data_IF_019406925228
#
_entry.id   IF_019406925228
#
_cell.length_a   1.000
_cell.length_b   1.000
_cell.length_c   1.000
_cell.angle_alpha   90.00
_cell.angle_beta   90.00
_cell.angle_gamma   90.00
#
_symmetry.space_group_name_H-M   'P 1'
#
loop_
_entity.id
_entity.type
_entity.pdbx_description
1 polymer ?
#
# COMPACT_ATOMS: atom_id res chain seq x y z
N UNK A 1 13.83 7.96 -4.59
CA UNK A 1 14.35 6.56 -4.62
C UNK A 1 14.85 6.71 -6.01
N UNK A 2 14.87 7.42 -7.60
CA UNK A 2 15.47 6.81 -7.80
C UNK A 2 16.84 7.35 -8.45
N UNK A 3 18.12 7.10 -8.27
CA UNK A 3 19.34 7.79 -8.34
C UNK A 3 19.39 8.87 -6.54
N UNK A 4 18.49 8.20 -5.98
CA UNK A 4 18.94 8.78 -4.54
C UNK A 4 19.75 7.75 -3.44
N UNK A 5 20.64 7.94 -2.86
CA UNK A 5 21.91 7.51 -1.87
C UNK A 5 20.65 7.13 -0.52
N UNK A 6 21.67 6.39 0.39
CA UNK A 6 21.13 6.56 1.44
C UNK A 6 21.47 7.43 2.58
N UNK A 7 22.64 9.12 1.66
CA UNK A 7 22.61 9.95 2.30
C UNK A 7 21.70 11.12 2.34
N UNK A 8 21.13 11.03 1.04
CA UNK A 8 20.57 12.30 0.62
C UNK A 8 19.13 11.70 0.96
N UNK A 9 18.68 10.37 1.33
CA UNK A 9 17.30 10.04 1.96
C UNK A 9 17.64 10.33 3.59
N UNK A 10 18.33 10.45 4.47
CA UNK A 10 18.41 10.87 5.41
C UNK A 10 18.43 12.01 5.83
N UNK A 11 19.49 12.43 4.84
CA UNK A 11 19.43 14.15 4.87
C UNK A 11 17.62 14.91 4.95
N UNK A 12 17.20 14.02 3.57
CA UNK A 12 15.62 14.66 3.80
C UNK A 12 14.78 14.33 5.09
N UNK A 13 15.28 13.42 5.19
CA UNK A 13 14.09 12.93 6.53
C UNK A 13 14.07 13.51 7.77
N UNK A 14 15.75 14.05 7.70
CA UNK A 14 16.07 14.94 9.40
C UNK A 14 15.29 16.62 9.06
N UNK A 15 15.62 16.91 7.45
CA UNK A 15 15.15 18.18 7.24
C UNK A 15 13.26 18.12 7.23
N UNK A 16 12.74 17.06 6.85
CA UNK A 16 11.22 16.80 7.49
C UNK A 16 10.71 17.12 8.39
N UNK A 17 11.77 15.72 9.59
CA UNK A 17 11.34 16.09 10.96
C UNK A 17 11.63 17.43 11.71
N UNK A 18 12.65 17.96 11.30
CA UNK A 18 13.14 19.51 12.04
C UNK A 18 11.92 20.43 11.19
N UNK A 19 11.01 20.39 10.43
CA UNK A 19 9.97 21.15 10.34
C UNK A 19 8.37 20.77 11.41
N UNK A 20 9.22 19.85 12.22
CA UNK A 20 7.95 19.98 13.23
C UNK A 20 6.69 18.99 12.85
N UNK A 21 6.71 18.44 11.99
CA UNK A 21 5.69 17.32 11.94
C UNK A 21 5.17 16.51 12.72
N UNK A 22 3.93 15.90 12.79
CA UNK A 22 3.22 15.21 13.96
C UNK A 22 3.45 13.44 12.95
N UNK A 23 3.42 13.79 11.79
CA UNK A 23 3.59 12.43 10.85
C UNK A 23 4.36 12.26 9.46
N UNK A 24 4.81 11.93 8.89
CA UNK A 24 5.53 11.85 7.73
C UNK A 24 5.13 10.06 6.93
N UNK A 25 4.46 10.33 5.75
CA UNK A 25 4.92 9.05 4.97
C UNK A 25 5.84 9.18 3.80
N UNK A 26 6.05 7.98 3.84
CA UNK A 26 6.99 8.05 2.92
C UNK A 26 6.90 7.00 1.59
N UNK A 27 6.58 7.29 0.60
CA UNK A 27 6.02 6.52 -0.55
C UNK A 27 7.41 5.96 -1.28
N UNK A 28 7.77 4.92 -2.14
CA UNK A 28 9.05 4.88 -2.92
C UNK A 28 7.78 5.39 -4.07
N UNK A 29 8.79 5.12 -5.20
CA UNK A 29 7.85 6.42 -6.79
C UNK A 29 7.33 4.73 -6.92
N UNK A 30 5.88 4.65 -7.60
CA UNK A 30 5.68 3.87 -8.47
C UNK A 30 5.96 3.55 -9.67
N UNK A 31 6.15 3.12 -10.56
CA UNK A 31 7.07 2.69 -11.73
C UNK A 31 5.82 2.18 -12.78
N UNK A 32 5.12 2.05 -12.53
CA UNK A 32 3.81 1.74 -12.90
C UNK A 32 2.60 2.38 -13.17
N UNK A 33 1.93 3.73 -12.50
CA UNK A 33 1.23 4.40 -12.40
C UNK A 33 1.89 5.92 -12.56
N UNK A 34 3.00 6.29 -12.32
CA UNK A 34 3.88 7.09 -12.59
C UNK A 34 3.78 7.90 -14.46
N UNK A 35 3.56 9.03 -14.29
CA UNK A 35 2.94 9.67 -15.69
C UNK A 35 4.28 9.33 -16.91
N UNK A 36 4.03 9.00 -17.42
CA UNK A 36 5.58 8.85 -18.63
C UNK A 36 6.61 10.28 -18.63
N UNK A 37 5.69 11.21 -18.73
CA UNK A 37 6.74 12.17 -18.91
C UNK A 37 7.61 11.77 -17.32
N UNK A 38 7.54 12.02 -16.32
CA UNK A 38 8.35 11.45 -14.74
C UNK A 38 8.86 10.19 -15.12
N UNK A 39 8.38 9.42 -16.01
CA UNK A 39 9.44 8.32 -15.97
C UNK A 39 10.50 8.39 -16.91
N UNK A 40 10.38 9.47 -18.24
CA UNK A 40 11.59 10.26 -19.19
C UNK A 40 12.28 10.61 -18.38
N UNK A 41 11.90 11.67 -17.80
CA UNK A 41 12.57 12.38 -16.64
C UNK A 41 13.53 11.66 -16.01
N UNK A 42 13.06 10.69 -15.17
CA UNK A 42 14.38 9.84 -14.14
C UNK A 42 15.25 8.90 -15.29
N UNK A 43 14.82 8.33 -16.23
CA UNK A 43 15.49 8.28 -16.90
C UNK A 43 16.51 9.08 -17.92
N UNK A 44 16.63 10.65 -18.13
CA UNK A 44 17.18 11.05 -18.43
C UNK A 44 18.09 12.10 -17.89
N UNK A 45 17.77 11.98 -16.31
CA UNK A 45 18.22 12.43 -14.94
C UNK A 45 19.65 11.75 -14.80
N UNK A 46 19.20 10.03 -14.40
CA UNK A 46 20.14 9.12 -13.90
C UNK A 46 20.14 7.64 -14.54
N UNK A 47 21.28 6.85 -14.89
CA UNK A 47 21.49 5.93 -15.23
C UNK A 47 21.03 5.01 -14.16
N UNK A 48 21.18 5.56 -12.48
CA UNK A 48 20.96 4.75 -11.59
C UNK A 48 19.60 4.49 -10.94
N UNK A 49 19.35 3.32 -11.74
CA UNK A 49 17.46 2.27 -11.42
C UNK A 49 18.13 1.70 -10.33
N UNK A 50 17.80 2.52 -9.50
CA UNK A 50 17.42 1.38 -7.82
C UNK A 50 16.84 -0.02 -8.04
N UNK A 51 17.39 -0.97 -7.82
CA UNK A 51 17.34 -2.08 -7.96
C UNK A 51 15.84 -2.20 -6.40
N UNK A 52 15.10 -3.42 -6.43
CA UNK A 52 14.44 -4.38 -5.96
C UNK A 52 14.79 -4.28 -4.27
N UNK A 53 16.33 -4.98 -4.33
CA UNK A 53 16.72 -5.01 -3.42
C UNK A 53 17.65 -3.71 -2.33
N UNK A 54 18.16 -2.83 -3.35
CA UNK A 54 18.40 -1.71 -2.39
C UNK A 54 16.83 -0.86 -2.02
N UNK A 55 16.06 -0.73 -2.84
CA UNK A 55 14.80 -0.30 -2.26
C UNK A 55 13.94 -1.09 -0.70
N UNK A 56 14.14 -2.05 -0.68
CA UNK A 56 14.14 -2.93 0.32
C UNK A 56 15.52 -2.60 1.63
N UNK A 57 16.27 -2.47 1.24
CA UNK A 57 17.60 -2.10 2.25
C UNK A 57 17.48 -0.37 2.56
N UNK A 58 16.97 0.20 1.86
CA UNK A 58 16.86 1.73 2.19
C UNK A 58 15.37 1.70 2.87
N UNK A 59 14.13 0.60 2.96
CA UNK A 59 13.02 0.84 3.60
C UNK A 59 13.88 0.09 5.11
N UNK A 60 14.56 -0.58 5.41
CA UNK A 60 15.04 -1.32 6.47
C UNK A 60 15.64 0.25 7.16
N UNK A 61 16.95 1.05 6.33
CA UNK A 61 17.48 2.45 6.83
C UNK A 61 16.59 3.14 7.57
N UNK A 62 15.51 3.79 6.71
CA UNK A 62 14.26 4.55 7.28
C UNK A 62 14.01 4.58 8.30
N UNK A 63 13.28 3.01 8.75
CA UNK A 63 12.79 2.98 9.70
C UNK A 63 13.56 2.59 11.00
N UNK A 64 15.05 2.26 10.80
CA UNK A 64 15.80 2.15 11.91
C UNK A 64 16.01 3.97 12.34
N UNK A 65 16.29 4.56 11.47
CA UNK A 65 16.05 6.43 11.67
C UNK A 65 15.13 6.76 11.78
N UNK A 66 13.70 6.76 11.95
CA UNK A 66 12.70 7.34 11.76
C UNK A 66 12.69 6.78 13.29
N UNK A 67 12.62 5.47 14.15
CA UNK A 67 12.80 5.30 15.05
C UNK A 67 13.54 5.92 16.10
N UNK A 68 14.79 6.00 15.73
CA UNK A 68 15.74 7.08 16.30
C UNK A 68 15.58 8.34 16.91
N UNK A 69 14.24 8.85 15.74
CA UNK A 69 14.22 10.17 15.98
C UNK A 69 12.80 10.35 16.58
N UNK A 70 11.97 9.19 17.14
CA UNK A 70 11.06 8.92 17.85
C UNK A 70 9.30 9.03 17.45
N UNK A 71 10.01 8.49 16.46
CA UNK A 71 8.73 8.15 14.88
C UNK A 71 8.80 6.47 14.92
N UNK A 72 7.34 6.09 15.23
CA UNK A 72 6.49 4.44 14.81
C UNK A 72 5.89 4.95 13.49
N UNK A 73 6.10 3.25 13.33
CA UNK A 73 5.87 3.27 11.68
C UNK A 73 3.97 3.15 12.28
N UNK A 74 2.65 3.72 11.67
CA UNK A 74 0.98 3.54 11.80
C UNK A 74 0.55 2.87 10.84
N UNK A 75 1.41 2.82 9.60
CA UNK A 75 0.99 1.87 8.51
C UNK A 75 2.23 0.74 7.76
N UNK A 76 2.00 0.84 6.42
CA UNK A 76 2.69 -0.02 5.46
C UNK A 76 3.91 1.39 5.34
N UNK A 77 4.24 2.35 4.86
CA UNK A 77 4.80 3.32 4.58
C UNK A 77 4.46 4.18 5.49
N UNK A 78 3.41 4.52 6.32
CA UNK A 78 3.80 6.23 7.18
C UNK A 78 4.10 5.94 8.62
N UNK A 79 4.59 7.43 9.20
CA UNK A 79 5.16 7.57 10.73
C UNK A 79 4.71 8.29 10.82
N UNK A 80 4.62 8.25 12.65
CA UNK A 80 3.76 8.88 13.37
C UNK A 80 4.51 9.18 14.80
N UNK A 81 4.95 10.37 15.22
CA UNK A 81 5.62 10.88 16.04
C UNK A 81 4.78 10.33 17.73
N UNK A 82 5.96 9.54 18.01
CA UNK A 82 4.90 8.04 19.15
C UNK A 82 6.40 7.99 20.22
N UNK A 83 6.02 7.36 21.17
CA UNK A 83 7.12 6.60 22.08
C UNK A 83 7.40 5.30 21.91
N UNK A 84 8.89 4.92 21.20
CA UNK A 84 9.18 4.09 20.81
C UNK A 84 8.84 2.60 22.07
N UNK A 85 7.84 1.59 20.98
CA UNK A 85 7.86 0.59 21.34
C UNK A 85 8.09 -0.75 20.64
N UNK A 86 8.37 -2.10 21.45
CA UNK A 86 8.75 -3.06 20.32
C UNK A 86 7.71 -3.46 19.39
N UNK A 87 6.59 -2.54 19.12
CA UNK A 87 5.18 -3.33 18.07
C UNK A 87 5.98 -2.79 17.17
N UNK A 88 5.43 -3.54 15.88
CA UNK A 88 6.02 -3.17 14.64
C UNK A 88 5.24 -2.38 13.86
N UNK A 89 4.15 -1.83 14.38
CA UNK A 89 3.15 -0.73 13.99
C UNK A 89 2.40 -0.39 15.23
N UNK A 90 2.45 0.69 15.29
CA UNK A 90 1.82 1.65 16.62
C UNK A 90 0.54 1.77 16.50
N UNK A 91 -0.68 1.76 17.09
CA UNK A 91 -2.10 1.50 17.39
C UNK A 91 -2.39 2.88 17.57
N UNK A 92 -1.70 3.76 18.25
CA UNK A 92 -1.67 5.40 18.83
C UNK A 92 -2.52 6.42 17.77
N UNK A 93 -2.04 5.95 16.18
CA UNK A 93 -2.57 6.54 15.43
C UNK A 93 -3.25 6.25 14.06
N UNK A 94 -4.45 6.28 13.61
CA UNK A 94 -4.79 5.79 12.65
C UNK A 94 -5.29 7.09 11.46
N UNK A 95 -5.01 6.77 10.20
CA UNK A 95 -5.54 7.96 9.49
C UNK A 95 -7.01 7.48 9.01
N UNK A 96 -7.90 8.10 9.62
CA UNK A 96 -9.20 7.90 9.53
C UNK A 96 -9.83 7.62 7.66
N UNK A 97 -8.98 8.05 6.87
CA UNK A 97 -9.13 7.43 5.18
C UNK A 97 -8.97 6.65 5.04
N UNK A 98 -7.82 5.70 5.48
CA UNK A 98 -7.03 4.44 5.34
C UNK A 98 -8.10 3.16 6.21
N UNK A 99 -8.64 3.53 7.16
CA UNK A 99 -9.35 2.64 7.58
C UNK A 99 -10.84 2.31 6.85
N UNK A 100 -11.37 3.03 6.07
CA UNK A 100 -12.24 2.85 5.33
C UNK A 100 -11.80 2.21 3.99
N UNK A 101 -10.55 2.71 3.93
CA UNK A 101 -10.19 2.02 2.50
C UNK A 101 -9.21 0.73 2.44
N UNK A 102 -8.64 0.49 3.89
CA UNK A 102 -7.54 -0.56 4.06
C UNK A 102 -8.57 -1.42 4.90
N UNK A 103 -9.07 -0.86 5.75
CA UNK A 103 -9.36 -1.14 7.42
C UNK A 103 -10.76 -2.54 6.93
N UNK A 104 -11.33 -2.40 7.98
CA UNK A 104 -12.63 -3.50 8.01
C UNK A 104 -13.24 -3.37 6.69
N UNK A 105 -14.65 -4.37 6.78
CA UNK A 105 -15.51 -4.62 5.75
C UNK A 105 -16.71 -3.64 6.29
N UNK A 106 -17.02 -2.93 7.08
CA UNK A 106 -17.91 -2.64 7.70
C UNK A 106 -17.59 -0.94 7.73
N UNK A 107 -17.13 -0.42 7.04
CA UNK A 107 -16.62 1.28 6.53
C UNK A 107 -16.82 1.44 4.98
N UNK A 108 -18.12 2.14 5.06
CA UNK A 108 -18.52 3.25 3.78
C UNK A 108 -17.63 4.03 3.51
N UNK A 109 -16.87 4.51 2.86
CA UNK A 109 -16.58 5.71 1.88
C UNK A 109 -17.34 6.49 1.02
N UNK A 110 -17.30 8.07 0.69
CA UNK A 110 -18.15 8.66 0.13
C UNK A 110 -17.54 9.90 -0.52
N UNK A 111 -16.86 9.42 -1.61
CA UNK A 111 -15.94 10.70 -2.71
C UNK A 111 -16.42 11.95 -3.45
N UNK A 112 -16.63 12.69 -2.79
CA UNK A 112 -16.77 13.79 -4.05
C UNK A 112 -15.68 14.54 -4.64
N UNK A 113 -16.95 14.78 -6.33
CA UNK A 113 -15.73 15.49 -7.24
C UNK A 113 -15.31 14.86 -8.34
N UNK A 114 -14.58 15.25 -9.40
CA UNK A 114 -13.69 14.60 -10.47
C UNK A 114 -13.21 13.65 -10.00
N UNK A 115 -13.50 12.15 -10.70
CA UNK A 115 -12.52 11.18 -10.84
C UNK A 115 -12.58 10.97 -8.87
N UNK A 116 -13.73 10.94 -7.81
CA UNK A 116 -13.68 10.39 -6.65
C UNK A 116 -14.35 9.12 -7.06
N UNK A 117 -13.78 8.68 -6.34
CA UNK A 117 -14.02 6.85 -5.90
C UNK A 117 -14.79 7.03 -4.34
N UNK A 118 -15.64 5.81 -4.76
CA UNK A 118 -16.71 5.30 -3.14
C UNK A 118 -16.44 4.35 -3.57
N UNK A 119 -16.48 4.02 -2.16
CA UNK A 119 -16.34 1.82 -1.62
C UNK A 119 -17.27 2.18 -0.85
N UNK A 120 -18.63 1.26 -1.25
CA UNK A 120 -19.67 0.86 -0.49
C UNK A 120 -19.70 -0.63 -0.26
N UNK A 121 -21.00 -1.08 0.35
CA UNK A 121 -20.33 -2.63 0.56
C UNK A 121 -20.42 -3.74 -0.92
N UNK A 122 -20.06 -4.16 -1.30
CA UNK A 122 -20.80 -4.81 -2.99
C UNK A 122 -20.64 -3.63 -3.91
N UNK A 123 -20.40 -2.85 -3.70
CA UNK A 123 -20.09 -1.89 -4.92
C UNK A 123 -18.52 -0.52 -4.68
N UNK A 124 -18.59 -0.43 -5.87
CA UNK A 124 -17.77 0.95 -6.32
C UNK A 124 -17.78 1.52 -7.36
N UNK A 125 -18.29 2.97 -6.69
CA UNK A 125 -18.78 4.01 -7.47
C UNK A 125 -17.83 4.80 -7.83
N UNK A 126 -17.42 5.36 -9.19
CA UNK A 126 -16.47 6.48 -9.67
C UNK A 126 -17.09 7.34 -10.68
N UNK A 127 -16.84 8.38 -9.81
CA UNK A 127 -17.37 10.13 -10.36
C UNK A 127 -17.02 10.01 -11.87
N UNK A 128 -17.12 11.07 -13.08
CA UNK A 128 -16.58 10.81 -14.32
C UNK A 128 -15.49 11.54 -14.43
N UNK A 129 -14.63 11.19 -15.19
CA UNK A 129 -13.63 11.76 -15.49
C UNK A 129 -13.77 13.09 -16.42
N UNK A 130 -13.26 14.46 -16.11
CA UNK A 130 -13.17 15.50 -16.79
C UNK A 130 -13.52 16.54 -15.88
N UNK A 131 -13.06 17.80 -15.93
CA UNK A 131 -13.40 18.84 -14.86
C UNK A 131 -14.79 19.56 -15.70
N UNK A 132 -14.96 19.74 -16.84
CA UNK A 132 -16.01 20.69 -17.45
C UNK A 132 -17.32 20.00 -17.53
N UNK A 133 -16.98 18.38 -18.12
CA UNK A 133 -18.08 17.22 -17.57
C UNK A 133 -19.00 17.09 -16.82
N UNK A 134 -18.17 17.05 -15.93
CA UNK A 134 -18.63 16.83 -14.49
C UNK A 134 -19.45 18.39 -13.76
N UNK A 135 -18.60 19.19 -13.84
CA UNK A 135 -19.36 20.83 -13.52
C UNK A 135 -20.41 21.16 -14.45
N UNK A 136 -20.58 20.60 -15.63
CA UNK A 136 -21.47 20.91 -16.72
C UNK A 136 -22.92 20.07 -16.26
N UNK A 137 -22.61 18.93 -15.39
CA UNK A 137 -23.33 17.48 -15.83
C UNK A 137 -24.41 17.81 -13.89
N UNK A 138 -23.23 18.50 -13.35
CA UNK A 138 -23.57 18.83 -11.67
C UNK A 138 -24.63 20.29 -11.67
N UNK A 139 -24.51 21.12 -12.77
CA UNK A 139 -25.01 22.59 -13.02
C UNK A 139 -26.74 21.86 -13.13
N UNK A 140 -26.70 20.57 -14.25
CA UNK A 140 -28.13 20.03 -14.96
C UNK A 140 -28.70 19.05 -13.61
N UNK A 141 -28.42 19.09 -12.51
CA UNK A 141 -28.17 17.85 -11.68
C UNK A 141 -28.35 16.86 -12.24
N UNK A 142 -27.69 16.65 -13.16
CA UNK A 142 -27.09 14.94 -13.31
C UNK A 142 -25.67 14.47 -13.02
N UNK A 143 -25.90 13.42 -12.34
CA UNK A 143 -24.97 12.76 -11.70
C UNK A 143 -24.34 11.37 -12.57
N UNK A 144 -23.22 11.82 -13.03
CA UNK A 144 -22.42 11.12 -14.12
C UNK A 144 -21.22 9.98 -13.53
N UNK A 145 -21.69 9.06 -12.67
CA UNK A 145 -20.85 8.05 -12.75
C UNK A 145 -21.07 6.48 -13.23
N UNK A 146 -19.84 5.91 -13.26
CA UNK A 146 -19.54 4.24 -13.14
C UNK A 146 -19.82 3.54 -12.14
N UNK A 147 -21.03 2.71 -12.06
CA UNK A 147 -21.13 1.58 -10.64
C UNK A 147 -20.61 0.04 -10.90
N UNK A 148 -19.47 -0.22 -10.12
CA UNK A 148 -18.62 -1.89 -10.55
C UNK A 148 -19.59 -2.20 -9.53
N UNK A 149 -19.95 -3.77 -9.32
CA UNK A 149 -20.50 -4.35 -8.79
C UNK A 149 -19.52 -5.33 -8.54
N UNK A 150 -18.97 -6.04 -7.51
CA UNK A 150 -18.38 -7.29 -6.49
C UNK A 150 -18.82 -7.85 -5.54
N UNK A 151 -18.14 -9.18 -5.36
CA UNK A 151 -18.83 -10.05 -4.56
C UNK A 151 -18.83 -9.51 -2.94
N UNK A 152 -19.38 -9.47 -2.31
CA UNK A 152 -19.47 -9.20 -1.01
C UNK A 152 -18.42 -10.14 -0.08
N UNK A 153 -18.06 -11.23 -0.27
CA UNK A 153 -17.16 -11.91 0.24
C UNK A 153 -15.87 -11.21 0.36
N UNK A 154 -15.54 -10.74 -0.88
CA UNK A 154 -14.29 -9.68 -0.79
C UNK A 154 -14.14 -8.66 0.37
N UNK A 155 -15.36 -7.78 0.77
CA UNK A 155 -15.55 -7.26 1.87
C UNK A 155 -15.33 -7.69 3.13
N UNK A 156 -15.55 -9.00 3.12
CA UNK A 156 -15.26 -10.25 4.60
C UNK A 156 -14.30 -10.35 4.78
N UNK A 157 -13.32 -10.07 3.19
CA UNK A 157 -12.13 -10.55 3.29
C UNK A 157 -11.09 -9.17 3.38
N UNK A 158 -11.57 -8.41 3.42
CA UNK A 158 -10.55 -7.18 3.31
C UNK A 158 -10.03 -6.76 5.03
N UNK A 159 -10.59 -7.58 5.97
CA UNK A 159 -9.57 -7.53 7.38
C UNK A 159 -7.94 -8.40 7.23
N UNK A 160 -8.27 -9.83 6.15
CA UNK A 160 -6.89 -10.09 6.07
C UNK A 160 -6.00 -9.84 4.60
N UNK A 161 -6.96 -9.41 4.18
CA UNK A 161 -5.99 -8.95 2.36
C UNK A 161 -5.53 -7.74 2.64
N UNK A 162 -6.36 -6.92 3.10
CA UNK A 162 -5.69 -5.46 3.13
C UNK A 162 -5.27 -4.75 4.29
N UNK A 163 -6.33 -4.95 5.64
CA UNK A 163 -6.40 -4.57 7.06
C UNK A 163 -4.91 -4.90 7.54
N UNK A 164 -4.92 -6.35 7.64
CA UNK A 164 -3.96 -7.19 8.41
C UNK A 164 -1.95 -6.36 7.48
N UNK A 165 -1.92 -6.94 6.30
CA UNK A 165 -0.54 -6.44 5.97
C UNK A 165 -0.56 -5.10 6.06
N UNK A 166 -1.50 -3.97 5.96
CA UNK A 166 -1.33 -2.44 5.78
C UNK A 166 -1.46 -2.17 7.16
N UNK A 167 -2.55 -1.85 8.27
CA UNK A 167 -2.03 -1.76 9.54
C UNK A 167 -1.66 -2.41 10.61
N UNK A 168 -0.68 -3.92 9.80
CA UNK A 168 0.13 -4.54 10.88
C UNK A 168 -0.76 -5.24 11.58
N UNK A 169 -1.68 -5.25 12.13
CA UNK A 169 -3.22 -5.98 12.61
C UNK A 169 -4.07 -6.22 12.22
N UNK A 170 -5.16 -7.79 12.88
CA UNK A 170 -6.67 -7.87 12.64
C UNK A 170 -7.05 -8.39 13.88
N UNK A 171 -7.81 -7.67 14.32
CA UNK A 171 -8.40 -8.13 15.57
C UNK A 171 -9.23 -9.59 14.96
N UNK A 172 -9.53 -10.75 15.39
CA UNK A 172 -10.06 -12.01 14.83
C UNK A 172 -11.32 -11.96 15.03
N UNK A 173 -12.28 -11.22 16.29
CA UNK A 173 -13.81 -10.89 16.60
C UNK A 173 -13.71 -10.22 15.20
N UNK A 174 -13.47 -9.33 14.68
CA UNK A 174 -13.72 -8.35 13.64
C UNK A 174 -14.03 -8.96 12.23
N UNK A 175 -13.50 -10.44 11.86
CA UNK A 175 -13.13 -11.16 10.84
C UNK A 175 -14.43 -12.41 11.15
N UNK A 176 -15.41 -12.67 10.23
CA UNK A 176 -15.84 -14.32 9.93
C UNK A 176 -15.21 -14.96 9.56
N UNK A 177 -14.57 -15.59 10.54
CA UNK A 177 -13.42 -16.47 10.18
C UNK A 177 -14.28 -17.70 9.28
N UNK A 178 -15.84 -18.01 9.79
CA UNK A 178 -16.42 -18.99 8.59
C UNK A 178 -16.95 -18.88 7.24
N UNK A 179 -16.56 -17.80 6.75
CA UNK A 179 -16.84 -17.12 5.78
C UNK A 179 -14.96 -17.28 5.01
N UNK A 180 -14.48 -17.31 6.03
CA UNK A 180 -13.00 -17.34 4.91
C UNK A 180 -12.58 -18.70 4.09
N UNK A 181 -12.38 -18.17 2.76
CA UNK A 181 -12.44 -19.52 2.08
C UNK A 181 -10.77 -19.90 2.11
N UNK A 182 -11.03 -21.81 2.22
CA UNK A 182 -10.09 -22.67 2.90
C UNK A 182 -8.43 -22.12 2.05
N UNK A 183 -8.83 -21.45 0.55
CA UNK A 183 -7.76 -21.54 -0.27
C UNK A 183 -6.74 -19.87 0.38
N UNK A 184 -7.54 -18.52 0.86
CA UNK A 184 -7.42 -17.74 1.20
C UNK A 184 -6.71 -18.13 2.98
N UNK A 185 -7.40 -19.08 3.64
CA UNK A 185 -6.71 -19.56 4.72
C UNK A 185 -5.50 -20.39 4.90
N UNK A 186 -5.49 -21.06 3.61
CA UNK A 186 -4.19 -21.66 3.32
C UNK A 186 -2.78 -20.73 3.35
N UNK A 187 -3.34 -19.52 1.96
CA UNK A 187 -2.01 -18.82 2.14
C UNK A 187 -1.90 -17.75 3.14
N UNK A 188 -2.88 -17.54 4.53
CA UNK A 188 -2.52 -17.25 5.74
C UNK A 188 -1.30 -18.25 6.24
N UNK A 189 -1.86 -19.29 6.38
CA UNK A 189 -0.89 -20.45 6.93
C UNK A 189 0.36 -20.41 6.71
N UNK A 190 0.59 -20.15 5.37
CA UNK A 190 1.92 -20.28 4.84
C UNK A 190 2.54 -19.45 5.64
N UNK A 191 2.34 -18.28 5.43
CA UNK A 191 2.81 -16.80 5.49
C UNK A 191 2.82 -16.98 7.32
N UNK A 192 2.30 -17.45 8.33
CA UNK A 192 2.77 -17.65 9.64
C UNK A 192 3.58 -19.06 9.82
N UNK A 193 3.70 -19.94 8.76
CA UNK A 193 4.81 -20.76 9.07
C UNK A 193 5.99 -19.75 8.89
N UNK A 194 6.11 -18.92 7.92
CA UNK A 194 7.11 -18.36 7.04
C UNK A 194 7.56 -17.38 7.97
N UNK A 195 6.84 -17.21 9.33
CA UNK A 195 7.14 -16.01 10.21
C UNK A 195 6.74 -14.93 9.82
N UNK A 196 6.07 -14.41 8.93
CA UNK A 196 5.91 -13.04 8.55
C UNK A 196 4.90 -12.66 9.15
N UNK A 197 3.58 -13.50 9.61
CA UNK A 197 2.43 -13.05 10.43
C UNK A 197 2.51 -13.97 11.70
N UNK A 198 1.95 -13.35 12.53
CA UNK A 198 1.93 -13.97 14.20
C UNK A 198 0.24 -14.16 14.61
N UNK A 199 0.11 -15.49 14.53
CA UNK A 199 -1.43 -16.19 15.03
C UNK A 199 -1.27 -15.70 16.61
N UNK A 200 -2.06 -15.21 17.09
CA UNK A 200 -2.33 -15.02 18.62
C UNK A 200 -3.97 -15.62 19.38
N UNK A 201 -4.41 -15.80 19.95
CA UNK A 201 -5.45 -15.72 20.29
C UNK A 201 -6.68 -14.95 19.82
N UNK A 202 -6.76 -13.57 20.04
CA UNK A 202 -7.40 -12.59 19.43
C UNK A 202 -7.18 -12.06 18.02
N UNK A 203 -5.69 -12.38 17.90
CA UNK A 203 -5.41 -11.65 16.33
C UNK A 203 -4.31 -12.29 15.72
N UNK A 204 -4.13 -11.75 14.81
CA UNK A 204 -3.07 -11.62 13.47
C UNK A 204 -2.68 -10.16 13.20
N UNK A 205 -0.72 -10.56 13.42
CA UNK A 205 -0.05 -9.86 13.95
C UNK A 205 1.14 -9.75 12.74
N UNK A 206 1.63 -8.71 11.82
CA UNK A 206 3.12 -9.03 11.16
C UNK A 206 4.27 -8.87 12.33
N UNK A 207 4.92 -9.68 11.71
CA UNK A 207 6.35 -9.98 12.70
C UNK A 207 6.95 -8.13 11.76
N UNK A 208 8.36 -8.14 12.29
CA UNK A 208 9.12 -7.27 11.49
C UNK A 208 9.36 -7.22 10.43
N UNK A 209 9.62 -8.42 9.93
CA UNK A 209 9.94 -9.07 8.56
C UNK A 209 9.08 -9.11 7.78
N UNK A 210 7.57 -9.49 8.34
CA UNK A 210 5.98 -9.40 7.30
C UNK A 210 5.73 -7.75 7.31
N UNK A 211 6.19 -7.28 8.07
CA UNK A 211 5.91 -5.60 7.32
C UNK A 211 6.80 -4.91 6.83
N UNK A 212 7.92 -5.58 6.36
CA UNK A 212 8.83 -5.39 5.66
C UNK A 212 8.14 -5.94 3.93
N UNK A 213 7.37 -6.78 4.08
CA UNK A 213 6.71 -7.36 2.91
C UNK A 213 5.62 -6.84 2.66
N UNK A 214 4.80 -5.79 3.27
CA UNK A 214 3.42 -5.70 3.48
C UNK A 214 2.64 -5.44 2.26
N UNK A 215 3.03 -4.82 0.90
CA UNK A 215 2.72 -4.82 0.03
C UNK A 215 2.75 -6.31 -0.78
N UNK A 216 3.42 -7.33 -0.37
CA UNK A 216 3.47 -8.69 -1.13
C UNK A 216 2.85 -9.29 -0.62
N UNK A 217 2.51 -9.28 1.04
CA UNK A 217 1.37 -10.08 1.53
C UNK A 217 -0.03 -9.68 1.34
N UNK A 218 -0.28 -8.27 0.99
CA UNK A 218 -1.30 -7.97 0.09
C UNK A 218 -1.62 -8.23 -0.97
N UNK A 219 -0.55 -8.44 -1.82
CA UNK A 219 -0.99 -8.92 -3.21
C UNK A 219 -1.31 -10.69 -3.24
N UNK A 220 -0.09 -11.19 -2.49
CA UNK A 220 -0.42 -13.12 -2.25
C UNK A 220 -1.82 -13.32 -1.48
N UNK A 221 -2.25 -12.32 -0.52
CA UNK A 221 -3.59 -12.66 0.18
C UNK A 221 -5.15 -12.23 -0.83
N UNK A 222 -4.76 -11.66 -1.90
CA UNK A 222 -5.85 -11.39 -3.05
C UNK A 222 -5.90 -13.09 -3.67
N UNK A 223 -7.57 -12.70 -4.00
CA UNK A 223 -8.19 -13.57 -4.53
C UNK A 223 -6.96 -14.10 -5.83
N UNK A 224 -7.29 -14.69 -6.84
CA UNK A 224 -6.57 -15.54 -8.05
C UNK A 224 -6.90 -14.31 -8.91
N UNK A 225 -8.15 -14.60 -9.30
CA UNK A 225 -9.20 -13.29 -10.25
C UNK A 225 -8.91 -11.93 -9.97
N UNK A 226 -8.69 -11.58 -8.89
CA UNK A 226 -8.19 -10.04 -8.39
C UNK A 226 -6.79 -9.65 -8.88
N UNK A 227 -5.74 -11.21 -8.60
CA UNK A 227 -4.36 -10.90 -8.78
C UNK A 227 -4.02 -10.66 -10.34
N UNK A 228 -5.02 -11.55 -11.24
CA UNK A 228 -4.92 -11.79 -12.65
C UNK A 228 -5.58 -10.22 -13.20
N UNK A 229 -6.50 -9.59 -12.77
CA UNK A 229 -6.42 -8.21 -13.18
C UNK A 229 -5.65 -7.29 -12.73
N UNK A 230 -5.23 -7.23 -11.46
CA UNK A 230 -4.03 -6.15 -11.40
C UNK A 230 -2.48 -6.56 -12.71
N UNK A 231 -2.46 -7.48 -12.23
CA UNK A 231 -1.56 -7.93 -13.47
C UNK A 231 -1.66 -7.37 -14.93
N UNK A 232 -2.90 -7.54 -15.42
CA UNK A 232 -3.79 -6.71 -16.35
C UNK A 232 -3.09 -5.90 -16.31
N UNK A 233 -3.83 -5.52 -15.47
CA UNK A 233 -3.06 -3.74 -15.42
C UNK A 233 -2.21 -2.94 -15.58
N UNK A 234 -1.10 -3.87 -14.89
CA UNK A 234 0.37 -3.69 -14.82
C UNK A 234 0.66 -3.19 -16.46
N UNK A 235 0.22 -4.92 -17.07
CA UNK A 235 1.01 -5.37 -18.53
C UNK A 235 0.59 -3.96 -19.17
N UNK A 236 -1.07 -3.67 -18.95
CA UNK A 236 -0.99 -2.55 -20.32
C UNK A 236 -0.49 -1.33 -19.83
N UNK A 237 -0.52 -0.35 -19.00
CA UNK A 237 0.39 0.54 -18.16
C UNK A 237 1.45 0.36 -18.65
N UNK A 238 2.31 -1.06 -18.53
CA UNK A 238 3.77 -0.54 -19.30
C UNK A 238 3.78 -0.45 -21.03
N UNK A 239 2.52 -1.07 -21.24
CA UNK A 239 2.81 -0.44 -23.29
C UNK A 239 2.74 0.72 -23.69
N UNK A 240 2.26 1.50 -22.51
CA UNK A 240 1.96 2.92 -22.74
C UNK A 240 3.48 3.34 -23.28
N UNK A 241 3.66 4.53 -24.18
CA UNK A 241 4.35 5.14 -25.51
C UNK A 241 5.30 5.92 -24.28
N UNK A 242 6.60 5.36 -24.00
CA UNK A 242 7.76 6.46 -22.90
C UNK A 242 7.97 5.55 -21.60
N UNK A 243 7.07 4.54 -20.90
CA UNK A 243 7.05 3.91 -19.89
C UNK A 243 8.00 2.92 -19.93
N UNK A 244 8.62 2.61 -19.07
CA UNK A 244 9.66 1.60 -18.92
C UNK A 244 10.11 0.93 -17.62
N UNK A 245 10.32 -0.47 -17.77
CA UNK A 245 11.00 -0.98 -16.47
C UNK A 245 12.09 -1.78 -16.68
N UNK A 246 12.98 -1.57 -16.05
CA UNK A 246 14.20 -2.36 -16.18
C UNK A 246 14.20 -3.64 -15.21
N UNK A 247 14.42 -4.99 -15.57
CA UNK A 247 15.30 -6.01 -15.24
C UNK A 247 15.46 -6.20 -13.90
N UNK A 248 16.60 -5.18 -13.87
CA UNK A 248 17.24 -4.22 -12.33
C UNK A 248 16.57 -4.12 -11.36
N UNK A 249 15.09 -3.22 -11.53
CA UNK A 249 14.05 -2.68 -10.99
C UNK A 249 13.31 -4.27 -10.11
N UNK A 250 13.25 -5.02 -10.81
CA UNK A 250 12.39 -6.14 -9.83
C UNK A 250 13.19 -7.07 -9.86
N UNK A 251 14.21 -7.45 -10.14
CA UNK A 251 15.10 -8.45 -9.08
C UNK A 251 15.49 -7.99 -7.79
N UNK A 252 15.29 -9.32 -7.09
CA UNK A 252 16.46 -9.40 -5.69
C UNK A 252 17.35 -10.02 -6.47
N UNK A 253 18.28 -9.36 -6.06
CA UNK A 253 19.69 -10.13 -6.04
C UNK A 253 20.32 -10.49 -4.89
N UNK A 254 19.97 -12.19 -4.44
CA UNK A 254 20.98 -12.59 -3.79
C UNK A 254 22.60 -12.59 -3.72
N UNK A 255 23.04 -11.97 -2.59
CA UNK A 255 24.15 -12.10 -2.69
C UNK A 255 25.03 -13.23 -3.24
N UNK A 256 25.32 -12.94 -4.26
CA UNK A 256 26.41 -14.28 -4.83
C UNK A 256 27.49 -14.14 -3.15
N UNK A 257 27.61 -15.02 -2.33
CA UNK A 257 28.35 -15.27 -1.28
C UNK A 257 29.91 -15.17 -2.50
N UNK A 258 30.50 -14.17 -1.69
CA UNK A 258 32.01 -13.65 -2.07
C UNK A 258 32.87 -13.96 -0.56
#
# INVERSE_FOLDING_TARGET
MHGEDEEVIISDLDKAIDLGLSNVDIYPINNVVTSSKLHKSVRDYTDNITSATRKFSMKLLIDLHMRSKGFMPHNGHGYVRSSITDQVVTDNYSFIYHEHVYGYGDHDFLGFGINAISSLRGHVITNITGREKYIDSMNKNIYLCKISQHDELLDEMKPLILRLPYHGYADKSQIKMNLVPDRLYGRLNELIDSGLIVDDTHSFRLTKLGWYWYSNIMFYLMPEAEQAILKKIVHEELKTPGKFLSKKEIIYTAGLNV
#
